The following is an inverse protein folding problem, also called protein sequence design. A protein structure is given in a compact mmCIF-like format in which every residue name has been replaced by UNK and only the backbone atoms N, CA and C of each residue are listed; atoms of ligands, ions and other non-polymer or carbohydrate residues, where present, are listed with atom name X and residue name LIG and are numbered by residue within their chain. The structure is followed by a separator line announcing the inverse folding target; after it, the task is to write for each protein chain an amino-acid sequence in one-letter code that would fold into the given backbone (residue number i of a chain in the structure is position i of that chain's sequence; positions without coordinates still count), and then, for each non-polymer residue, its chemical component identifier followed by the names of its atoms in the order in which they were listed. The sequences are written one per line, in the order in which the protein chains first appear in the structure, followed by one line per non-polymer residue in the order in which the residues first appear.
data_IF_921943395133
#
_entry.id   IF_921943395133
#
_cell.length_a   1.000
_cell.length_b   1.000
_cell.length_c   1.000
_cell.angle_alpha   90.00
_cell.angle_beta   90.00
_cell.angle_gamma   90.00
#
_symmetry.space_group_name_H-M   'P 1'
#
loop_
_entity.id
_entity.type
_entity.pdbx_description
1 polymer ?
#
# COMPACT_ATOMS: atom_id res chain seq x y z
N UNK A 1 -15.54 -3.78 7.39
CA UNK A 1 -13.87 -3.66 6.70
C UNK A 1 -13.34 -2.17 6.34
N UNK A 2 -12.36 -1.84 6.35
CA UNK A 2 -11.35 -0.95 6.31
C UNK A 2 -11.76 -0.78 4.61
N UNK A 3 -11.71 0.32 3.93
CA UNK A 3 -12.02 0.18 2.34
C UNK A 3 -10.28 0.59 2.26
N UNK A 4 -9.61 -0.04 2.49
CA UNK A 4 -8.21 0.50 1.96
C UNK A 4 -8.03 0.63 -0.01
N UNK A 5 -9.11 0.01 -0.45
CA UNK A 5 -8.91 0.00 -2.28
C UNK A 5 -9.43 2.09 -2.02
N UNK A 6 -10.20 1.69 -1.93
CA UNK A 6 -10.73 3.39 -1.87
C UNK A 6 -10.42 4.69 -1.61
N UNK A 7 -9.80 4.20 -0.13
CA UNK A 7 -8.48 4.67 0.12
C UNK A 7 -7.31 5.24 -0.98
N UNK A 8 -6.81 4.21 -1.39
CA UNK A 8 -5.90 4.33 -2.46
C UNK A 8 -6.05 4.87 -3.78
N UNK A 9 -7.36 4.49 -4.16
CA UNK A 9 -7.60 5.13 -5.55
C UNK A 9 -7.95 7.08 -5.06
N UNK A 10 -8.11 7.27 -3.91
CA UNK A 10 -8.44 8.73 -3.20
C UNK A 10 -6.43 9.29 -3.65
N UNK A 11 -5.91 8.41 -3.11
CA UNK A 11 -4.36 9.20 -3.31
C UNK A 11 -3.98 8.56 -5.07
N UNK A 12 -4.58 7.66 -5.48
CA UNK A 12 -4.12 7.92 -6.81
C UNK A 12 -4.78 9.03 -7.31
N UNK A 13 -6.12 9.60 -7.36
CA UNK A 13 -6.53 10.50 -8.00
C UNK A 13 -5.86 12.12 -7.40
N UNK A 14 -5.16 12.08 -6.00
CA UNK A 14 -4.92 13.10 -6.05
C UNK A 14 -3.47 13.10 -6.55
N UNK A 15 -2.72 12.00 -6.64
CA UNK A 15 -1.59 11.82 -7.38
C UNK A 15 -1.56 12.55 -9.04
N UNK A 16 -2.47 12.11 -9.65
CA UNK A 16 -2.82 12.47 -10.97
C UNK A 16 -3.57 14.19 -11.10
N UNK A 17 -3.59 15.14 -9.93
CA UNK A 17 -4.01 16.22 -9.86
C UNK A 17 -2.61 16.82 -9.94
N UNK A 18 -1.66 16.46 -8.75
CA UNK A 18 -0.20 16.92 -9.15
C UNK A 18 0.39 16.57 -10.07
N UNK A 19 0.21 15.44 -11.00
CA UNK A 19 0.68 15.78 -12.01
C UNK A 19 0.52 16.99 -12.91
N UNK A 20 -0.81 17.13 -13.33
CA UNK A 20 -1.15 18.59 -13.74
C UNK A 20 -0.33 19.97 -13.64
N UNK A 21 -0.06 20.19 -12.07
CA UNK A 21 0.30 21.15 -11.29
C UNK A 21 1.69 20.97 -11.44
N UNK A 22 3.08 19.84 -12.06
CA UNK A 22 4.15 20.10 -11.96
C UNK A 22 5.06 19.79 -10.47
N UNK A 23 4.40 19.02 -9.66
CA UNK A 23 4.95 18.59 -8.26
C UNK A 23 5.33 16.93 -7.90
N UNK A 24 6.83 17.03 -8.92
CA UNK A 24 6.91 15.04 -9.20
C UNK A 24 7.39 15.17 -7.37
N UNK A 25 6.85 15.93 -6.46
CA UNK A 25 7.76 15.52 -5.00
C UNK A 25 6.36 15.11 -3.93
N UNK A 26 5.27 15.88 -4.37
CA UNK A 26 3.61 15.45 -3.92
C UNK A 26 3.20 14.07 -5.24
N UNK A 27 3.78 14.22 -6.00
CA UNK A 27 3.00 12.92 -7.63
C UNK A 27 3.71 11.64 -6.65
N UNK A 28 4.85 12.20 -5.97
CA UNK A 28 5.48 10.38 -5.70
C UNK A 28 5.06 10.12 -4.11
N UNK A 29 4.61 11.33 -3.20
CA UNK A 29 4.11 11.23 -2.02
C UNK A 29 2.87 10.24 -1.90
N UNK A 30 2.13 10.42 -3.15
CA UNK A 30 0.62 9.91 -3.09
C UNK A 30 0.44 9.07 -3.56
N UNK A 31 1.43 8.43 -4.47
CA UNK A 31 1.64 7.68 -5.29
C UNK A 31 1.94 6.15 -4.14
N UNK A 32 2.92 6.56 -3.27
CA UNK A 32 3.34 6.10 -2.01
C UNK A 32 2.21 5.40 -1.30
N UNK A 33 1.51 6.48 -1.01
CA UNK A 33 0.75 6.07 0.06
C UNK A 33 -0.36 5.27 -0.89
N UNK A 34 -0.70 5.51 -1.62
CA UNK A 34 -1.73 4.53 -2.71
C UNK A 34 -1.34 3.13 -2.43
N UNK A 35 0.00 3.15 -3.07
CA UNK A 35 0.40 1.49 -2.98
C UNK A 35 0.51 1.47 -1.52
N UNK A 36 0.77 1.78 -0.47
CA UNK A 36 0.63 1.34 0.74
C UNK A 36 -0.65 0.72 1.60
N UNK A 37 -1.51 1.75 1.55
CA UNK A 37 -3.04 1.47 1.45
C UNK A 37 -3.44 -0.12 0.36
N UNK A 38 -2.90 -0.06 -0.77
CA UNK A 38 -3.17 -1.41 -1.40
C UNK A 38 -2.66 -2.64 -1.03
N UNK A 39 -1.28 -2.63 -0.50
CA UNK A 39 -0.52 -3.77 0.33
C UNK A 39 -1.58 -4.18 2.08
N UNK A 40 -1.50 -3.04 2.91
CA UNK A 40 -2.80 -3.28 4.00
C UNK A 40 -3.68 -3.67 3.41
N UNK A 41 -4.53 -3.33 2.56
CA UNK A 41 -5.88 -4.14 1.87
C UNK A 41 -5.62 -5.29 1.30
N UNK A 42 -4.46 -5.75 0.82
CA UNK A 42 -4.25 -7.23 0.96
C UNK A 42 -3.97 -7.81 1.45
N UNK A 43 -2.93 -7.14 2.50
CA UNK A 43 -3.01 -7.94 4.05
C UNK A 43 -4.11 -8.16 4.61
N UNK A 44 -4.95 -7.79 4.90
CA UNK A 44 -5.99 -7.77 5.17
C UNK A 44 -7.23 -8.90 4.33
N UNK A 45 -6.94 -8.88 3.21
CA UNK A 45 -7.74 -9.55 2.27
C UNK A 45 -7.18 -10.96 2.50
N UNK A 46 -5.63 -11.01 2.84
CA UNK A 46 -5.05 -12.92 2.64
C UNK A 46 -4.59 -13.07 4.24
N UNK A 47 -5.64 -12.48 5.08
CA UNK A 47 -5.07 -12.52 6.55
C UNK A 47 -3.63 -12.95 7.03
N UNK A 48 -2.53 -12.23 6.35
CA UNK A 48 -1.26 -12.75 6.92
C UNK A 48 -1.01 -12.29 8.15
N UNK A 49 0.08 -12.44 8.40
CA UNK A 49 0.60 -12.17 10.26
C UNK A 49 1.10 -10.91 10.35
N UNK A 50 1.78 -9.79 9.27
CA UNK A 50 1.83 -8.77 9.68
C UNK A 50 0.89 -7.31 9.54
N UNK A 51 -0.61 -8.07 9.29
CA UNK A 51 -1.71 -7.30 9.75
C UNK A 51 -2.30 -7.58 11.06
N UNK A 52 -2.29 -8.64 10.98
CA UNK A 52 -2.50 -9.25 12.29
C UNK A 52 -1.34 -8.19 14.07
N UNK A 53 0.09 -8.31 13.25
CA UNK A 53 0.91 -7.94 14.17
C UNK A 53 0.52 -6.16 14.07
N UNK A 54 0.62 -5.60 12.87
CA UNK A 54 0.02 -3.82 12.71
C UNK A 54 -1.38 -3.76 13.55
N UNK A 55 -2.24 -4.50 13.83
CA UNK A 55 -3.41 -4.22 14.45
C UNK A 55 -2.88 -4.16 15.96
N UNK A 56 -2.33 -5.14 16.21
CA UNK A 56 -1.75 -5.33 18.16
C UNK A 56 -0.90 -4.32 18.13
N UNK A 57 -0.16 -3.89 17.16
CA UNK A 57 1.28 -2.79 17.78
C UNK A 57 -0.07 -1.60 17.31
N UNK A 58 -0.95 -1.35 16.53
CA UNK A 58 -2.03 -0.25 16.59
C UNK A 58 -1.48 0.62 15.43
N UNK A 59 -0.35 0.43 14.39
CA UNK A 59 0.21 0.97 13.52
C UNK A 59 0.78 0.12 12.47
N UNK A 60 0.99 0.24 11.54
CA UNK A 60 1.99 -0.02 10.44
C UNK A 60 3.03 0.44 10.35
N UNK A 61 4.71 -0.59 10.54
CA UNK A 61 5.19 -0.33 10.25
C UNK A 61 6.19 -0.50 9.30
N UNK A 62 6.95 0.13 8.92
CA UNK A 62 7.81 -0.08 7.38
C UNK A 62 8.36 -1.52 6.91
N UNK A 63 8.68 -2.23 8.33
CA UNK A 63 9.20 -3.30 8.00
C UNK A 63 7.59 -4.59 7.92
N UNK A 64 7.09 -4.29 8.23
CA UNK A 64 5.86 -5.04 8.48
C UNK A 64 4.87 -4.61 7.11
N UNK A 65 5.31 -3.68 6.04
CA UNK A 65 4.98 -3.37 4.67
C UNK A 65 5.70 -4.19 4.04
N UNK A 66 7.06 -4.23 4.14
CA UNK A 66 7.82 -4.56 3.40
C UNK A 66 7.98 -6.08 3.17
N UNK A 67 7.87 -7.26 4.37
CA UNK A 67 7.10 -8.18 4.68
C UNK A 67 5.80 -8.47 4.08
N UNK A 68 4.74 -7.85 4.23
CA UNK A 68 3.30 -8.35 3.82
C UNK A 68 3.50 -7.77 2.03
N UNK A 69 4.51 -7.25 1.43
CA UNK A 69 4.36 -7.37 -0.14
C UNK A 69 5.13 -8.56 -0.48
N UNK A 70 6.13 -8.90 0.49
CA UNK A 70 6.85 -10.24 -0.60
C UNK A 70 6.56 -11.57 -0.19
N UNK A 71 5.46 -11.55 0.92
CA UNK A 71 4.59 -13.00 1.22
C UNK A 71 3.49 -13.06 -0.18
N UNK A 72 3.11 -12.03 -0.60
CA UNK A 72 2.03 -12.54 -2.00
C UNK A 72 2.75 -12.90 -2.84
N UNK A 73 3.92 -12.16 -3.27
CA UNK A 73 5.00 -12.61 -4.69
C UNK A 73 5.20 -14.14 -4.54
N UNK A 74 5.36 -14.98 -3.38
CA UNK A 74 4.89 -16.17 -3.59
C UNK A 74 3.91 -16.90 -3.85
N UNK A 75 2.66 -16.38 -3.57
CA UNK A 75 1.27 -16.15 -4.25
C UNK A 75 0.66 -16.00 -5.78
N UNK A 76 1.42 -14.71 -6.03
CA UNK A 76 0.93 -13.99 -6.78
C UNK A 76 2.18 -13.77 -7.82
N UNK A 77 3.80 -13.87 -7.88
CA UNK A 77 4.48 -13.67 -8.44
C UNK A 77 5.56 -12.49 -8.46
N UNK A 78 6.55 -12.62 -8.48
CA UNK A 78 7.51 -11.59 -8.44
C UNK A 78 7.25 -10.10 -8.96
N UNK A 79 6.41 -10.20 -10.19
CA UNK A 79 5.77 -8.48 -10.57
C UNK A 79 5.29 -8.08 -9.01
N UNK A 80 5.03 -8.61 -8.18
CA UNK A 80 4.85 -7.57 -6.59
C UNK A 80 6.30 -6.93 -5.99
N UNK A 81 6.82 -7.50 -6.48
CA UNK A 81 8.60 -7.28 -5.82
C UNK A 81 9.08 -5.92 -6.84
N UNK A 82 8.78 -6.14 -7.88
CA UNK A 82 9.11 -4.75 -9.45
C UNK A 82 8.34 -3.89 -9.10
N UNK A 83 8.83 -3.17 -8.43
CA UNK A 83 8.58 -1.39 -8.06
C UNK A 83 8.52 -0.35 -9.39
#
# INVERSE_FOLDING_TARGET
MRDGITIAERYLNEAKEYINKGDAVQVSEKLYKAAEENVKALAEKYDLSENRQAIREGRWHMHLLLKACSRPSKTLGDWVLDG
#
